data_IF_691491720684
#
_entry.id   IF_691491720684
#
_cell.length_a   1.000
_cell.length_b   1.000
_cell.length_c   1.000
_cell.angle_alpha   90.00
_cell.angle_beta   90.00
_cell.angle_gamma   90.00
#
_symmetry.space_group_name_H-M   'P 1'
#
loop_
_entity.id
_entity.type
_entity.pdbx_description
1 polymer ?
#
# COMPACT_ATOMS: atom_id res chain seq x y z
N UNK A 1 -7.38 13.20 -4.67
CA UNK A 1 -7.09 14.66 -5.27
C UNK A 1 -5.39 14.63 -4.96
N UNK A 2 -5.34 15.53 -5.75
CA UNK A 2 -2.99 15.32 -5.56
C UNK A 2 -3.39 16.98 -6.71
N UNK A 3 -1.43 17.59 -6.33
CA UNK A 3 -1.38 18.62 -7.24
C UNK A 3 -0.55 18.38 -7.91
N UNK A 4 -0.03 18.72 -8.90
CA UNK A 4 0.80 18.90 -10.15
C UNK A 4 1.45 20.11 -10.49
N UNK A 5 3.20 20.06 -10.34
CA UNK A 5 3.50 21.38 -10.88
C UNK A 5 4.34 21.34 -12.29
N UNK A 6 4.09 22.29 -13.31
CA UNK A 6 4.89 21.90 -14.46
C UNK A 6 5.83 22.94 -15.22
N UNK A 7 7.19 22.87 -15.39
CA UNK A 7 7.80 24.25 -15.66
C UNK A 7 7.08 25.12 -16.83
N UNK A 8 7.18 26.68 -16.20
CA UNK A 8 6.90 27.25 -17.34
C UNK A 8 7.48 28.40 -17.62
N UNK A 9 8.54 28.47 -17.73
CA UNK A 9 10.00 29.31 -18.10
C UNK A 9 10.71 29.46 -17.05
N UNK A 10 11.98 30.08 -17.26
CA UNK A 10 12.75 30.12 -16.48
C UNK A 10 12.75 30.40 -14.74
N UNK A 11 11.43 30.70 -14.32
CA UNK A 11 11.23 30.90 -13.08
C UNK A 11 10.01 30.83 -12.36
N UNK A 12 9.25 30.67 -13.72
CA UNK A 12 7.45 30.56 -13.70
C UNK A 12 7.35 29.06 -13.76
N UNK A 13 6.31 28.46 -13.09
CA UNK A 13 5.65 27.37 -13.08
C UNK A 13 4.09 27.29 -13.12
N UNK A 14 3.40 26.06 -13.33
CA UNK A 14 2.07 26.11 -13.26
C UNK A 14 1.88 25.01 -12.32
N UNK A 15 1.16 25.70 -11.33
CA UNK A 15 0.25 24.61 -10.17
C UNK A 15 -1.26 24.29 -10.41
N UNK A 16 -1.09 22.67 -10.22
CA UNK A 16 -2.72 22.39 -10.79
C UNK A 16 -3.07 21.48 -10.00
N UNK A 17 -4.35 21.93 -9.12
CA UNK A 17 -4.88 21.12 -8.22
C UNK A 17 -5.89 20.05 -9.09
N UNK A 18 -5.77 18.72 -8.54
CA UNK A 18 -6.87 17.73 -9.77
C UNK A 18 -7.64 16.93 -8.79
N UNK A 19 -8.50 17.45 -8.88
CA UNK A 19 -9.91 15.85 -8.28
C UNK A 19 -10.07 15.23 -9.39
N UNK A 20 -10.28 13.86 -9.29
CA UNK A 20 -10.67 12.75 -9.54
C UNK A 20 -11.44 11.75 -9.09
N UNK A 21 -12.34 11.30 -9.75
CA UNK A 21 -13.40 10.22 -8.83
C UNK A 21 -14.67 10.68 -8.22
N UNK A 22 -15.11 11.75 -8.11
CA UNK A 22 -15.55 12.28 -7.55
C UNK A 22 -17.16 12.34 -7.61
N UNK A 23 -17.73 11.57 -7.05
CA UNK A 23 -19.36 11.90 -7.22
C UNK A 23 -20.00 12.22 -5.35
N UNK A 24 -21.64 12.83 -5.52
CA UNK A 24 -22.34 13.26 -6.21
C UNK A 24 -21.18 15.12 -6.89
N UNK A 25 -22.30 15.51 -8.64
CA UNK A 25 -20.92 16.44 -9.46
C UNK A 25 -20.85 17.59 -8.60
N UNK A 26 -20.93 17.89 -7.92
CA UNK A 26 -20.88 19.01 -7.01
C UNK A 26 -19.72 18.99 -5.94
N UNK A 27 -18.70 19.60 -6.48
CA UNK A 27 -17.16 19.37 -5.72
C UNK A 27 -16.72 21.24 -5.70
N UNK A 28 -16.39 21.58 -4.20
CA UNK A 28 -15.69 23.00 -4.06
C UNK A 28 -14.61 22.77 -3.95
N UNK A 29 -13.71 23.23 -4.77
CA UNK A 29 -11.79 23.21 -5.26
C UNK A 29 -11.79 24.79 -5.19
N UNK A 30 -10.62 24.95 -4.70
CA UNK A 30 -10.77 26.38 -3.97
C UNK A 30 -8.59 26.44 -3.81
N UNK A 31 -8.37 27.15 -4.70
CA UNK A 31 -6.79 27.32 -4.66
C UNK A 31 -6.11 28.48 -3.44
N UNK A 32 -5.25 27.89 -2.46
CA UNK A 32 -4.90 29.08 -1.65
C UNK A 32 -3.76 29.78 -1.87
N UNK A 33 -3.23 30.82 -1.35
CA UNK A 33 -2.07 31.37 -1.32
C UNK A 33 -1.79 31.65 0.38
N UNK A 34 -0.86 31.02 1.04
CA UNK A 34 -1.10 31.14 2.63
C UNK A 34 -2.24 30.91 3.30
N UNK A 35 -3.05 30.40 3.35
CA UNK A 35 -4.48 30.22 3.32
C UNK A 35 -5.46 31.29 2.74
N UNK A 36 -5.08 32.23 1.76
CA UNK A 36 -5.58 33.04 1.11
C UNK A 36 -6.23 32.54 -0.28
N UNK A 37 -7.86 32.42 -0.34
CA UNK A 37 -8.45 32.04 -1.72
C UNK A 37 -7.63 33.56 -2.69
N UNK A 38 -6.83 32.31 -4.19
CA UNK A 38 -6.89 33.36 -5.21
C UNK A 38 -8.12 33.27 -5.96
N UNK A 39 -7.70 34.36 -6.40
CA UNK A 39 -8.67 35.13 -7.26
C UNK A 39 -9.03 34.37 -8.66
N UNK A 40 -9.92 34.16 -8.96
CA UNK A 40 -10.87 33.32 -10.21
C UNK A 40 -10.25 34.04 -11.73
N UNK A 41 -10.43 34.97 -11.70
CA UNK A 41 -9.15 35.54 -13.24
C UNK A 41 -8.22 35.12 -13.42
N UNK A 42 -7.46 34.32 -12.01
CA UNK A 42 -6.21 33.96 -12.04
C UNK A 42 -5.65 32.79 -12.32
N UNK A 43 -7.04 32.15 -12.07
CA UNK A 43 -6.89 30.37 -12.34
C UNK A 43 -7.38 29.59 -13.62
N UNK A 44 -7.03 28.86 -14.08
CA UNK A 44 -7.23 27.99 -15.48
C UNK A 44 -8.09 27.16 -15.19
N UNK A 45 -9.55 26.77 -14.93
CA UNK A 45 -10.65 25.59 -15.02
C UNK A 45 -10.89 25.04 -16.12
N UNK A 46 -10.05 23.42 -16.06
CA UNK A 46 -11.31 22.64 -17.11
C UNK A 46 -12.51 22.19 -16.88
N UNK A 47 -12.79 23.00 -15.59
CA UNK A 47 -14.59 22.80 -15.12
C UNK A 47 -14.99 20.86 -14.78
N UNK A 48 -16.39 20.96 -14.34
CA UNK A 48 -15.83 19.29 -14.06
C UNK A 48 -16.75 18.46 -15.15
N UNK A 49 -15.85 17.80 -15.25
CA UNK A 49 -16.10 16.53 -16.82
C UNK A 49 -16.10 15.45 -16.26
N UNK A 50 -17.35 14.85 -17.03
CA UNK A 50 -17.82 13.55 -16.45
C UNK A 50 -16.24 12.25 -16.78
N UNK A 51 -16.16 11.40 -16.31
CA UNK A 51 -14.79 10.31 -16.59
C UNK A 51 -15.26 9.03 -17.22
N UNK A 52 -16.53 9.25 -17.33
CA UNK A 52 -16.98 7.80 -18.22
C UNK A 52 -17.42 6.31 -17.63
N UNK A 53 -17.09 6.47 -16.33
CA UNK A 53 -17.35 5.57 -14.95
C UNK A 53 -18.33 5.95 -13.73
N UNK A 54 -18.83 7.05 -14.19
CA UNK A 54 -20.22 7.41 -13.71
C UNK A 54 -19.74 8.57 -12.64
N UNK A 55 -18.77 8.77 -12.46
CA UNK A 55 -17.62 9.71 -11.33
C UNK A 55 -16.92 11.05 -12.56
N UNK A 56 -17.02 11.78 -11.64
CA UNK A 56 -16.69 13.49 -12.20
C UNK A 56 -14.93 13.77 -11.65
N UNK A 57 -14.45 14.47 -12.82
CA UNK A 57 -13.10 15.50 -13.02
C UNK A 57 -13.50 16.94 -12.62
N UNK A 58 -12.35 17.41 -11.94
CA UNK A 58 -12.46 18.71 -12.05
C UNK A 58 -10.86 19.48 -11.73
N UNK A 59 -9.87 20.14 -12.38
CA UNK A 59 -8.47 20.59 -12.05
C UNK A 59 -8.86 22.59 -12.30
N UNK A 60 -7.83 22.76 -11.70
CA UNK A 60 -7.92 24.23 -11.46
C UNK A 60 -6.14 24.58 -11.71
N UNK A 61 -5.90 25.18 -12.14
CA UNK A 61 -4.44 25.66 -12.51
C UNK A 61 -4.28 27.27 -12.64
N UNK A 62 -3.08 27.67 -11.77
CA UNK A 62 -2.51 28.84 -11.31
C UNK A 62 -0.86 28.99 -11.56
N UNK A 63 -0.73 30.22 -12.38
CA UNK A 63 1.02 30.34 -12.41
C UNK A 63 1.69 31.36 -11.21
N UNK A 64 2.36 30.54 -10.69
CA UNK A 64 3.30 30.59 -10.01
C UNK A 64 4.64 30.90 -9.71
N UNK A 65 5.42 31.66 -8.87
CA UNK A 65 6.84 31.82 -8.76
C UNK A 65 7.56 30.52 -8.65
N UNK A 66 8.63 29.81 -8.98
CA UNK A 66 8.94 28.19 -8.63
C UNK A 66 9.30 28.05 -7.27
N UNK A 67 9.89 29.33 -6.78
CA UNK A 67 10.54 28.72 -5.17
C UNK A 67 8.98 29.26 -4.17
N UNK A 68 7.97 29.73 -4.41
CA UNK A 68 6.95 29.96 -3.64
C UNK A 68 5.80 29.43 -3.17
N UNK A 69 5.89 27.78 -4.31
CA UNK A 69 5.19 26.75 -4.33
C UNK A 69 4.71 26.01 -3.29
N UNK A 70 5.29 25.89 -2.21
CA UNK A 70 5.33 25.73 -0.93
C UNK A 70 4.17 26.78 -0.15
N UNK A 71 3.89 27.95 -0.28
CA UNK A 71 2.65 28.51 0.39
C UNK A 71 1.67 28.78 -0.52
N UNK A 72 1.13 28.14 -1.81
CA UNK A 72 0.13 27.52 -2.50
C UNK A 72 -0.59 26.05 -1.61
N UNK A 73 -1.76 25.78 -1.62
CA UNK A 73 -2.53 24.74 -1.28
C UNK A 73 -3.79 24.24 -2.05
N UNK A 74 -4.19 23.85 -1.92
CA UNK A 74 -5.55 23.26 -2.68
C UNK A 74 -6.72 22.85 -1.68
N UNK A 75 -7.70 23.24 -1.39
CA UNK A 75 -8.61 22.87 -0.39
C UNK A 75 -9.69 23.02 -0.99
N UNK A 76 -10.21 21.52 -0.64
CA UNK A 76 -11.55 20.43 -1.19
C UNK A 76 -12.71 20.36 -0.17
N UNK A 77 -13.97 20.91 -0.33
CA UNK A 77 -15.07 20.40 0.04
C UNK A 77 -15.69 19.57 -0.89
N UNK A 78 -16.62 18.70 -0.20
CA UNK A 78 -17.42 17.77 -0.84
C UNK A 78 -18.40 16.86 -0.20
N UNK A 79 -19.87 16.51 -0.65
CA UNK A 79 -20.65 15.82 0.43
C UNK A 79 -20.36 14.39 0.76
N UNK A 80 -19.60 13.71 0.40
CA UNK A 80 -19.13 12.67 0.67
C UNK A 80 -17.61 12.61 1.61
N UNK A 81 -17.58 14.02 1.89
CA UNK A 81 -15.94 14.23 2.84
C UNK A 81 -16.59 14.28 4.29
N UNK A 82 -16.03 13.77 5.39
CA UNK A 82 -16.15 13.97 6.69
C UNK A 82 -15.70 15.49 6.74
N UNK A 83 -14.14 15.41 6.48
CA UNK A 83 -13.96 17.25 6.90
C UNK A 83 -12.92 17.36 5.32
N UNK A 84 -12.66 18.72 5.47
CA UNK A 84 -11.97 19.00 4.03
C UNK A 84 -10.81 18.63 3.96
N UNK A 85 -10.35 18.58 2.84
CA UNK A 85 -9.21 18.13 1.81
C UNK A 85 -8.09 18.98 2.08
N UNK A 86 -7.22 19.18 2.18
CA UNK A 86 -6.70 20.25 2.32
C UNK A 86 -4.81 19.51 1.59
N UNK A 87 -4.41 19.80 0.16
CA UNK A 87 -2.91 19.81 0.17
C UNK A 87 -2.55 20.74 -0.30
N UNK A 88 -1.31 20.97 0.14
CA UNK A 88 -0.05 22.00 -0.24
C UNK A 88 0.74 21.91 -1.20
N UNK A 89 1.53 22.27 -1.62
CA UNK A 89 2.50 22.58 -2.99
C UNK A 89 3.80 22.15 -1.91
N UNK A 90 4.53 21.97 -3.33
CA UNK A 90 5.85 20.94 -3.01
C UNK A 90 7.01 22.22 -2.99
N UNK A 91 8.46 21.80 -1.73
CA UNK A 91 9.38 22.62 -1.70
C UNK A 91 10.75 22.06 -2.53
N UNK A 92 10.60 21.33 -3.90
CA UNK A 92 11.55 20.59 -4.32
C UNK A 92 11.95 21.58 -5.69
N UNK A 93 13.02 21.78 -5.49
CA UNK A 93 13.88 22.60 -6.76
C UNK A 93 13.88 21.79 -7.85
N UNK A 94 13.21 20.75 -8.24
CA UNK A 94 13.17 19.79 -9.88
C UNK A 94 11.55 19.86 -9.60
N UNK A 95 11.41 19.98 -11.10
CA UNK A 95 10.25 19.74 -12.22
C UNK A 95 9.28 18.09 -11.62
N UNK A 96 9.08 17.85 -10.36
CA UNK A 96 8.65 16.90 -9.70
C UNK A 96 6.86 17.15 -9.75
N UNK A 97 6.09 15.80 -10.33
CA UNK A 97 4.78 15.60 -9.79
C UNK A 97 4.67 15.33 -8.00
N UNK A 98 4.21 15.89 -7.71
CA UNK A 98 3.85 15.81 -6.34
C UNK A 98 2.70 15.11 -5.71
N UNK A 99 3.01 13.50 -6.13
CA UNK A 99 1.39 12.30 -5.66
C UNK A 99 1.98 12.47 -4.10
N UNK A 100 1.78 13.49 -3.10
CA UNK A 100 1.82 12.96 -1.95
C UNK A 100 1.02 11.54 -1.65
N UNK A 101 1.77 10.35 -1.67
CA UNK A 101 1.54 9.30 -0.98
C UNK A 101 1.34 9.51 -0.01
N UNK A 102 -0.07 8.88 0.65
CA UNK A 102 -0.29 8.70 2.08
C UNK A 102 0.68 8.06 2.63
N UNK A 103 2.12 9.06 3.61
CA UNK A 103 2.82 7.82 3.90
C UNK A 103 1.96 7.69 5.40
N UNK A 104 1.65 6.54 5.14
CA UNK A 104 1.26 5.59 6.06
C UNK A 104 2.24 4.32 6.63
N UNK A 105 2.33 4.46 7.53
CA UNK A 105 3.47 3.66 8.39
C UNK A 105 2.27 2.59 9.20
N UNK A 106 3.00 1.26 9.30
CA UNK A 106 2.65 0.29 10.06
C UNK A 106 3.75 -0.70 10.62
N UNK A 107 3.35 -1.30 11.85
CA UNK A 107 4.08 -1.74 12.77
C UNK A 107 3.25 -3.20 12.66
N UNK A 108 2.95 -4.36 12.31
CA UNK A 108 3.01 -5.47 13.46
C UNK A 108 3.32 -6.45 13.14
N UNK A 109 3.42 -7.63 14.09
CA UNK A 109 3.73 -8.95 14.90
C UNK A 109 2.34 -9.68 14.56
N UNK A 110 2.63 -10.80 13.80
CA UNK A 110 1.82 -11.62 13.78
C UNK A 110 2.54 -13.04 14.29
N UNK A 111 1.56 -13.32 14.96
CA UNK A 111 2.14 -14.86 15.85
C UNK A 111 1.12 -16.08 15.09
N UNK A 112 1.39 -17.19 14.84
CA UNK A 112 0.68 -18.39 14.71
C UNK A 112 1.36 -19.67 15.15
N UNK A 113 0.15 -20.41 15.71
CA UNK A 113 0.26 -21.71 16.03
C UNK A 113 -0.66 -22.58 15.84
N UNK A 114 -0.01 -24.07 15.38
CA UNK A 114 -0.72 -25.16 14.67
C UNK A 114 -1.12 -26.16 16.06
N UNK A 115 -1.99 -26.52 16.05
CA UNK A 115 -2.38 -27.81 17.14
C UNK A 115 -1.11 -29.32 16.95
N UNK A 116 -0.43 -29.24 15.76
CA UNK A 116 0.14 -30.24 15.91
C UNK A 116 1.36 -30.20 14.66
N UNK A 117 2.39 -30.47 14.76
CA UNK A 117 3.23 -30.52 13.97
C UNK A 117 3.05 -31.45 12.89
N UNK A 118 3.19 -30.56 11.49
CA UNK A 118 3.12 -31.52 10.17
C UNK A 118 4.29 -32.27 9.49
N UNK A 119 5.12 -31.92 10.42
CA UNK A 119 6.66 -32.30 9.50
C UNK A 119 7.16 -31.91 8.34
N UNK A 120 6.53 -30.89 8.17
CA UNK A 120 6.45 -30.36 6.63
C UNK A 120 7.59 -29.27 6.31
N UNK A 121 8.56 -28.86 5.41
CA UNK A 121 9.42 -28.30 5.39
C UNK A 121 9.11 -26.86 5.56
N UNK A 122 9.82 -25.84 6.44
CA UNK A 122 9.41 -24.68 6.47
C UNK A 122 7.42 -24.35 7.06
N UNK A 123 7.04 -25.29 7.54
CA UNK A 123 5.92 -24.73 8.22
C UNK A 123 6.29 -25.87 9.73
N UNK A 124 6.04 -24.78 10.84
CA UNK A 124 6.43 -24.61 12.18
C UNK A 124 5.43 -25.17 13.13
N UNK A 125 5.46 -25.46 14.20
CA UNK A 125 4.00 -26.10 14.98
C UNK A 125 3.99 -24.07 16.01
N UNK A 126 4.99 -23.18 15.59
CA UNK A 126 4.61 -21.90 16.15
C UNK A 126 6.04 -20.82 15.28
N UNK A 127 5.02 -19.74 14.61
CA UNK A 127 6.05 -18.94 14.54
C UNK A 127 5.26 -17.66 14.94
N UNK A 128 6.42 -16.65 14.65
CA UNK A 128 5.96 -15.00 14.73
C UNK A 128 7.35 -14.11 13.94
N UNK A 129 6.19 -13.08 13.54
CA UNK A 129 7.23 -12.77 12.63
C UNK A 129 6.74 -10.86 12.66
N UNK A 130 7.50 -9.80 12.66
CA UNK A 130 7.51 -8.93 12.57
C UNK A 130 7.24 -8.13 11.40
N UNK A 131 6.42 -7.22 10.95
CA UNK A 131 6.11 -6.64 9.55
C UNK A 131 6.15 -4.88 9.72
N UNK A 132 7.18 -4.41 8.81
CA UNK A 132 6.83 -2.89 8.94
C UNK A 132 6.97 -2.61 7.43
N UNK A 133 5.49 -1.58 7.25
CA UNK A 133 4.83 -1.65 5.97
C UNK A 133 5.03 -2.68 5.11
N UNK A 134 4.60 -3.79 5.35
CA UNK A 134 4.35 -5.74 4.62
C UNK A 134 5.45 -6.22 4.91
N UNK A 135 6.92 -5.26 4.96
CA UNK A 135 8.34 -6.25 4.99
C UNK A 135 8.62 -6.74 6.02
N UNK A 136 8.99 -7.80 6.24
CA UNK A 136 9.46 -8.79 7.45
C UNK A 136 10.87 -8.32 7.83
N UNK A 137 10.91 -7.68 9.40
CA UNK A 137 11.84 -7.15 9.91
C UNK A 137 12.63 -7.68 11.01
N UNK A 138 12.04 -9.26 11.24
CA UNK A 138 12.41 -10.45 12.12
C UNK A 138 11.50 -11.41 12.05
N UNK A 139 11.97 -12.86 12.51
CA UNK A 139 11.19 -13.98 12.16
C UNK A 139 11.50 -15.30 13.80
N UNK A 140 10.84 -15.89 14.38
CA UNK A 140 11.17 -16.83 15.30
C UNK A 140 10.19 -18.16 14.68
N UNK A 141 10.69 -19.23 14.83
CA UNK A 141 9.91 -20.47 14.73
C UNK A 141 10.56 -21.58 15.95
N UNK A 142 9.41 -22.81 16.02
CA UNK A 142 9.59 -23.57 17.33
C UNK A 142 10.74 -24.41 17.29
N UNK A 143 11.40 -24.51 16.20
CA UNK A 143 12.21 -25.22 16.00
C UNK A 143 13.73 -24.67 16.17
N UNK A 144 14.04 -23.75 15.47
CA UNK A 144 15.49 -22.78 15.39
C UNK A 144 15.17 -21.81 17.18
N UNK A 145 14.20 -21.79 17.59
CA UNK A 145 13.52 -21.31 18.85
C UNK A 145 14.60 -19.81 18.88
N UNK A 146 14.74 -18.83 17.80
CA UNK A 146 15.36 -17.45 18.02
C UNK A 146 15.08 -16.74 16.97
N UNK A 147 15.08 -15.65 17.50
CA UNK A 147 14.21 -14.39 16.79
C UNK A 147 15.57 -13.86 16.44
N UNK A 148 15.05 -13.96 14.48
CA UNK A 148 16.58 -13.33 13.80
C UNK A 148 16.25 -12.31 12.80
N UNK A 149 17.55 -11.54 12.66
CA UNK A 149 16.76 -10.62 11.94
C UNK A 149 16.66 -10.63 10.31
N UNK A 150 15.91 -10.28 9.57
CA UNK A 150 15.46 -9.91 8.32
C UNK A 150 15.38 -8.98 7.48
N UNK A 151 16.33 -7.75 7.93
CA UNK A 151 16.84 -7.13 7.54
C UNK A 151 18.04 -6.69 7.64
N UNK A 152 18.95 -6.59 6.64
CA UNK A 152 20.22 -5.82 7.10
C UNK A 152 20.35 -4.79 8.18
N UNK A 153 19.96 -3.68 8.52
CA UNK A 153 19.47 -2.73 9.20
C UNK A 153 19.31 -2.92 10.60
N UNK A 154 18.41 -4.28 10.81
CA UNK A 154 17.81 -4.61 11.86
C UNK A 154 19.30 -5.17 12.19
N UNK A 155 19.93 -6.43 11.46
CA UNK A 155 21.21 -6.59 12.38
C UNK A 155 22.34 -5.85 12.71
N UNK A 156 22.18 -4.46 12.24
CA UNK A 156 23.21 -3.68 12.05
C UNK A 156 23.19 -2.57 13.20
N UNK A 157 21.70 -1.89 13.43
CA UNK A 157 21.22 -0.92 14.42
C UNK A 157 20.53 -1.68 15.41
N UNK A 158 20.17 -2.65 16.09
CA UNK A 158 19.87 -3.18 16.94
C UNK A 158 20.56 -3.71 17.72
N UNK A 159 20.83 -3.31 19.41
CA UNK A 159 21.66 -3.72 20.10
C UNK A 159 21.42 -5.62 20.38
N UNK A 160 22.26 -6.44 20.81
CA UNK A 160 22.07 -7.87 21.17
C UNK A 160 21.37 -7.94 22.11
N UNK A 161 21.09 -7.13 23.50
CA UNK A 161 19.72 -7.18 24.14
C UNK A 161 18.43 -7.24 23.59
N UNK A 162 18.14 -6.86 22.44
CA UNK A 162 17.06 -6.41 22.07
C UNK A 162 16.68 -8.26 21.18
N UNK A 163 17.55 -8.40 21.12
CA UNK A 163 17.40 -9.86 20.56
C UNK A 163 17.59 -11.16 21.41
N UNK A 164 17.72 -10.89 22.55
CA UNK A 164 17.91 -11.36 23.81
C UNK A 164 16.56 -11.81 24.48
N UNK A 165 15.87 -10.64 24.52
CA UNK A 165 15.00 -10.11 25.32
C UNK A 165 13.46 -10.17 24.57
N UNK A 166 14.12 -10.40 22.81
CA UNK A 166 13.12 -10.43 21.72
C UNK A 166 12.93 -12.35 21.51
N UNK A 167 14.12 -12.59 22.02
CA UNK A 167 13.89 -14.42 22.00
C UNK A 167 12.78 -14.90 22.93
N UNK A 168 13.62 -14.43 24.14
CA UNK A 168 12.90 -14.83 25.44
C UNK A 168 11.25 -14.92 25.33
N UNK A 169 11.16 -13.35 25.11
CA UNK A 169 9.55 -13.18 24.85
C UNK A 169 8.70 -14.03 23.99
N UNK A 170 9.65 -13.99 22.67
CA UNK A 170 8.42 -15.16 21.68
C UNK A 170 8.65 -16.70 22.23
N UNK A 171 9.87 -17.23 23.09
CA UNK A 171 9.35 -18.58 23.81
C UNK A 171 8.48 -18.53 24.57
N UNK A 172 8.29 -17.49 25.76
CA UNK A 172 7.16 -17.30 26.23
C UNK A 172 5.74 -17.19 25.81
N UNK A 173 5.82 -16.75 24.52
CA UNK A 173 4.47 -16.78 23.99
C UNK A 173 4.43 -18.13 23.18
N UNK A 174 5.25 -18.73 22.30
CA UNK A 174 4.83 -19.98 22.15
C UNK A 174 4.51 -21.16 23.50
N UNK A 175 4.76 -21.52 24.24
CA UNK A 175 4.12 -21.92 25.08
C UNK A 175 2.72 -21.52 25.58
N UNK A 176 2.49 -20.33 26.07
CA UNK A 176 0.92 -19.45 25.92
C UNK A 176 0.13 -19.94 24.97
N UNK A 177 1.06 -20.18 23.57
CA UNK A 177 -0.28 -20.46 22.26
C UNK A 177 0.02 -22.21 22.45
N UNK A 178 0.72 -23.04 22.83
CA UNK A 178 0.51 -24.28 22.80
C UNK A 178 -0.35 -24.74 23.72
N UNK A 179 -0.90 -24.06 24.84
CA UNK A 179 -1.76 -24.33 25.72
C UNK A 179 -2.90 -23.69 25.53
N UNK A 180 -3.24 -22.59 24.68
CA UNK A 180 -4.52 -22.05 24.60
C UNK A 180 -4.69 -22.72 23.30
N UNK A 181 -4.37 -23.29 22.48
CA UNK A 181 -5.03 -23.99 21.01
C UNK A 181 -5.50 -24.99 21.64
N UNK A 182 -4.81 -25.84 22.58
CA UNK A 182 -5.82 -26.89 23.07
C UNK A 182 -6.95 -26.86 23.93
N UNK A 183 -7.10 -25.60 24.89
CA UNK A 183 -8.20 -25.76 25.29
C UNK A 183 -9.15 -24.86 24.37
N UNK A 184 -8.64 -23.78 23.22
CA UNK A 184 -9.98 -23.39 22.57
C UNK A 184 -10.36 -24.57 21.20
N UNK A 185 -9.67 -25.78 21.14
CA UNK A 185 -10.24 -26.94 20.25
C UNK A 185 -11.27 -27.56 21.52
N UNK A 186 -11.20 -27.89 22.47
CA UNK A 186 -12.05 -28.51 23.29
C UNK A 186 -13.25 -27.51 23.65
N UNK A 187 -13.41 -26.29 23.28
CA UNK A 187 -14.36 -24.76 23.34
C UNK A 187 -15.20 -25.08 22.18
N UNK A 188 -14.93 -25.02 21.22
CA UNK A 188 -14.99 -25.31 19.80
C UNK A 188 -15.28 -26.72 19.63
N UNK A 189 -15.43 -27.56 20.02
CA UNK A 189 -15.57 -28.97 20.13
C UNK A 189 -15.15 -29.86 18.98
N UNK A 190 -13.60 -29.57 18.85
CA UNK A 190 -12.87 -30.17 17.73
C UNK A 190 -12.12 -30.99 18.27
N UNK A 191 -11.35 -32.34 17.09
CA UNK A 191 -10.75 -33.20 17.65
C UNK A 191 -9.01 -33.26 17.48
N UNK A 192 -8.29 -33.85 18.03
CA UNK A 192 -6.97 -34.03 17.73
C UNK A 192 -6.75 -34.60 16.21
N UNK A 193 -7.38 -34.94 15.16
CA UNK A 193 -7.43 -35.55 14.83
C UNK A 193 -6.93 -34.54 13.26
N UNK A 194 -7.74 -33.45 12.91
CA UNK A 194 -7.76 -32.81 12.32
C UNK A 194 -6.34 -31.37 12.81
N UNK A 195 -5.66 -30.21 11.68
CA UNK A 195 -4.98 -29.39 11.81
C UNK A 195 -6.46 -28.16 12.26
N UNK A 196 -5.41 -27.42 13.61
CA UNK A 196 -6.32 -26.41 13.67
C UNK A 196 -5.40 -25.04 14.50
N UNK A 197 -5.55 -23.93 13.51
CA UNK A 197 -4.98 -22.55 13.25
C UNK A 197 -5.22 -21.16 14.27
N UNK A 198 -4.19 -20.91 15.05
CA UNK A 198 -5.11 -19.84 16.19
C UNK A 198 -3.67 -18.44 15.69
N UNK A 199 -4.44 -18.03 15.18
CA UNK A 199 -3.02 -16.67 15.14
C UNK A 199 -3.16 -15.30 15.96
N UNK A 200 -2.98 -14.69 15.93
CA UNK A 200 -2.67 -13.25 16.76
C UNK A 200 -2.07 -11.88 16.14
N UNK A 201 -2.61 -11.20 15.39
CA UNK A 201 -2.55 -9.86 14.87
C UNK A 201 -2.35 -8.62 15.83
N UNK A 202 -1.19 -8.38 16.12
CA UNK A 202 -0.97 -7.21 17.11
C UNK A 202 -0.30 -5.73 16.21
N UNK A 203 -0.63 -4.74 16.65
CA UNK A 203 0.35 -3.72 15.91
C UNK A 203 -0.46 -2.32 15.88
N UNK A 204 0.23 -1.74 15.10
CA UNK A 204 -0.24 0.01 15.06
C UNK A 204 -0.04 0.62 13.66
N UNK A 205 -1.10 1.52 12.97
CA UNK A 205 -0.76 2.79 12.04
C UNK A 205 -0.67 3.86 12.25
N UNK A 206 0.32 4.19 11.95
CA UNK A 206 0.47 5.93 11.67
C UNK A 206 0.28 7.00 9.82
N UNK A 207 -0.30 7.96 10.09
CA UNK A 207 -0.12 8.95 9.38
C UNK A 207 1.06 9.97 9.64
N UNK A 208 2.08 10.44 8.89
CA UNK A 208 3.47 11.03 8.81
C UNK A 208 3.10 12.02 7.53
N UNK A 209 2.07 11.65 6.83
CA UNK A 209 2.18 12.83 5.23
C UNK A 209 2.17 14.26 5.95
N UNK A 210 2.33 14.79 7.07
CA UNK A 210 2.18 15.95 7.11
C UNK A 210 3.27 16.94 8.14
N UNK A 211 4.98 15.82 8.03
CA UNK A 211 5.70 15.85 8.76
C UNK A 211 5.28 15.47 10.56
N UNK A 212 4.72 15.02 10.62
CA UNK A 212 4.22 15.17 12.29
C UNK A 212 3.65 13.49 11.97
N UNK A 213 4.11 12.63 13.27
CA UNK A 213 3.68 11.57 13.75
C UNK A 213 2.06 11.21 14.07
N UNK A 214 1.04 10.84 13.61
CA UNK A 214 -0.22 10.81 13.60
C UNK A 214 -0.51 9.41 13.66
N UNK A 215 -0.87 9.21 15.27
CA UNK A 215 -1.81 7.56 15.23
C UNK A 215 -2.79 7.70 14.48
N UNK A 216 -2.96 6.64 13.96
CA UNK A 216 -4.35 6.44 12.95
C UNK A 216 -5.17 5.09 13.70
N UNK A 217 -4.64 4.05 13.89
CA UNK A 217 -5.33 2.97 14.76
C UNK A 217 -4.31 1.86 15.16
N UNK A 218 -5.07 1.71 16.60
CA UNK A 218 -3.90 0.17 17.24
C UNK A 218 -4.71 -1.10 17.09
N UNK A 219 -4.12 -2.30 16.72
CA UNK A 219 -5.28 -3.76 16.56
C UNK A 219 -4.53 -4.88 16.73
N UNK A 220 -5.48 -5.33 17.68
CA UNK A 220 -5.29 -6.96 18.68
C UNK A 220 -6.20 -7.86 18.21
N UNK A 221 -5.91 -8.90 17.27
CA UNK A 221 -6.85 -9.64 16.86
C UNK A 221 -6.46 -10.74 16.36
N UNK A 222 -7.39 -11.71 17.10
CA UNK A 222 -7.14 -13.05 17.57
C UNK A 222 -7.96 -13.98 15.73
N UNK A 223 -7.55 -14.53 15.62
CA UNK A 223 -8.26 -15.69 14.43
C UNK A 223 -8.20 -17.22 14.91
N UNK A 224 -9.20 -17.69 14.48
CA UNK A 224 -8.82 -19.43 14.70
C UNK A 224 -9.62 -20.05 13.56
N UNK A 225 -8.79 -20.87 13.03
CA UNK A 225 -8.99 -21.25 11.54
C UNK A 225 -9.53 -20.65 10.15
N UNK A 226 -9.04 -19.42 10.36
CA UNK A 226 -8.93 -18.40 9.66
C UNK A 226 -10.11 -17.31 10.10
N UNK A 227 -11.41 -17.52 10.64
CA UNK A 227 -12.34 -16.93 11.29
C UNK A 227 -11.86 -15.93 11.95
N UNK A 228 -12.90 -14.55 12.50
CA UNK A 228 -12.28 -13.91 13.49
C UNK A 228 -12.81 -14.93 15.03
N UNK A 229 -12.16 -14.45 15.66
CA UNK A 229 -12.13 -15.37 17.16
C UNK A 229 -12.20 -14.10 18.42
N UNK A 230 -11.68 -13.24 18.19
CA UNK A 230 -11.60 -12.50 19.68
C UNK A 230 -10.61 -10.91 19.30
N UNK A 231 -11.28 -9.72 19.33
CA UNK A 231 -10.71 -8.61 19.42
C UNK A 231 -10.89 -7.65 20.13
N UNK A 232 -9.59 -6.53 20.21
CA UNK A 232 -9.72 -5.81 21.40
C UNK A 232 -10.36 -4.29 20.40
N UNK A 233 -11.33 -3.80 20.69
CA UNK A 233 -11.88 -2.83 20.88
C UNK A 233 -11.47 -1.55 21.65
N UNK A 234 -10.02 -0.61 20.62
CA UNK A 234 -9.48 0.16 21.07
C UNK A 234 -10.19 1.39 22.09
N UNK A 235 -11.37 2.06 21.35
CA UNK A 235 -11.32 3.08 21.70
C UNK A 235 -12.54 2.92 23.11
N UNK A 236 -12.98 1.46 23.14
CA UNK A 236 -13.64 1.30 24.25
C UNK A 236 -12.67 0.31 25.39
N UNK A 237 -11.73 0.21 25.25
CA UNK A 237 -10.64 -0.78 25.75
C UNK A 237 -11.41 -2.04 26.48
N UNK A 238 -11.74 -2.30 25.55
CA UNK A 238 -12.10 -3.60 25.71
C UNK A 238 -12.52 -5.08 24.62
N UNK A 239 -12.48 -5.54 25.11
CA UNK A 239 -12.63 -7.44 24.08
C UNK A 239 -13.91 -7.68 23.72
N UNK A 240 -13.65 -8.07 22.37
CA UNK A 240 -15.37 -8.36 21.57
C UNK A 240 -14.80 -9.87 21.15
N UNK A 241 -15.94 -10.20 21.28
CA UNK A 241 -16.25 -11.80 21.17
C UNK A 241 -16.82 -12.05 20.04
N UNK A 242 -16.99 -12.41 18.90
CA UNK A 242 -17.95 -12.73 17.95
C UNK A 242 -18.57 -13.74 17.75
N UNK A 243 -17.82 -15.17 18.31
CA UNK A 243 -18.09 -16.25 19.01
C UNK A 243 -18.65 -16.69 20.53
N UNK A 244 -19.13 -17.75 20.14
CA UNK A 244 -19.63 -17.89 21.68
C UNK A 244 -18.09 -18.81 22.37
N UNK A 245 -17.78 -19.19 21.92
CA UNK A 245 -16.26 -19.75 22.32
C UNK A 245 -15.25 -18.68 22.70
N UNK A 246 -15.58 -17.88 21.92
CA UNK A 246 -14.62 -16.73 22.93
C UNK A 246 -15.14 -15.89 24.33
N UNK A 247 -16.59 -15.99 24.48
CA UNK A 247 -17.11 -15.20 25.44
C UNK A 247 -16.44 -15.51 27.17
N UNK A 248 -15.71 -16.98 27.37
CA UNK A 248 -14.92 -17.03 28.55
C UNK A 248 -13.53 -16.09 28.56
N UNK A 249 -12.93 -16.17 27.16
CA UNK A 249 -11.95 -15.19 27.12
C UNK A 249 -11.81 -13.63 27.46
N UNK A 250 -13.18 -13.22 26.41
CA UNK A 250 -13.96 -11.77 26.90
C UNK A 250 -13.99 -11.40 28.14
N UNK A 251 -14.71 -12.44 29.05
CA UNK A 251 -14.98 -11.86 30.34
C UNK A 251 -14.11 -11.80 31.20
N UNK A 252 -13.37 -13.10 31.08
CA UNK A 252 -11.67 -12.96 32.24
C UNK A 252 -10.94 -11.90 31.54
N UNK A 253 -10.61 -11.61 30.34
CA UNK A 253 -9.60 -10.17 30.14
C UNK A 253 -10.66 -9.06 30.38
N UNK A 254 -11.95 -8.89 30.14
CA UNK A 254 -12.46 -7.70 30.85
C UNK A 254 -12.88 -7.00 31.88
N UNK A 255 -12.81 -8.45 32.93
CA UNK A 255 -12.34 -8.17 34.71
C UNK A 255 -11.28 -7.67 35.37
N UNK A 256 -10.39 -7.43 34.03
CA UNK A 256 -9.21 -7.12 34.70
C UNK A 256 -8.76 -5.31 33.68
N UNK A 257 -9.63 -5.06 34.25
CA UNK A 257 -9.23 -3.16 33.51
C UNK A 257 -7.86 -2.70 33.11
N UNK A 258 -7.00 -2.87 34.22
CA UNK A 258 -5.43 -2.77 34.15
C UNK A 258 -4.67 -3.68 32.91
N UNK A 259 -5.14 -4.49 32.72
CA UNK A 259 -4.62 -5.27 31.76
C UNK A 259 -5.08 -4.91 29.95
N UNK A 260 -6.30 -3.77 30.11
CA UNK A 260 -6.81 -3.41 29.03
C UNK A 260 -5.84 -2.55 28.44
N UNK A 261 -5.45 -1.45 29.64
CA UNK A 261 -5.09 0.08 29.81
C UNK A 261 -3.63 -0.47 29.13
N UNK A 262 -3.03 -1.62 29.59
CA UNK A 262 -1.74 -1.96 29.16
C UNK A 262 -1.22 -1.82 27.39
N UNK A 263 -2.34 -2.56 26.95
CA UNK A 263 -2.66 -3.32 25.88
C UNK A 263 -3.23 -2.06 24.94
N UNK A 264 -4.13 -0.52 24.92
CA UNK A 264 -4.23 0.51 24.37
C UNK A 264 -2.57 1.07 24.53
N UNK A 265 -2.07 1.37 25.84
CA UNK A 265 -0.87 2.34 26.24
C UNK A 265 0.49 1.52 25.11
N UNK A 266 0.36 -0.19 25.21
CA UNK A 266 1.32 -0.64 23.99
C UNK A 266 0.79 -0.50 22.69
N UNK A 267 -0.25 -0.44 21.90
CA UNK A 267 -0.56 -0.10 21.09
C UNK A 267 -0.46 1.42 20.13
N UNK A 268 -0.91 2.52 21.26
CA UNK A 268 -0.48 3.53 20.84
C UNK A 268 0.29 4.25 21.11
N UNK A 269 1.25 3.85 22.30
CA UNK A 269 2.76 4.81 22.55
C UNK A 269 3.59 3.58 22.22
N UNK A 270 4.19 2.27 22.46
CA UNK A 270 5.16 1.93 22.67
C UNK A 270 5.25 1.33 21.29
N UNK A 271 4.12 0.67 20.73
CA UNK A 271 4.03 0.04 19.00
C UNK A 271 4.78 1.40 18.23
N UNK A 272 4.35 2.90 18.44
CA UNK A 272 4.58 3.65 17.62
C UNK A 272 5.84 4.59 17.97
N UNK A 273 6.43 4.38 18.85
CA UNK A 273 7.88 4.31 19.09
C UNK A 273 8.55 3.40 18.79
N UNK A 274 8.43 2.30 18.47
CA UNK A 274 9.07 0.82 17.94
C UNK A 274 8.89 1.59 16.23
N UNK A 275 7.96 1.87 15.71
CA UNK A 275 7.61 1.80 14.56
C UNK A 275 8.29 3.10 13.85
N UNK A 276 8.24 4.34 14.39
CA UNK A 276 9.24 5.07 14.47
C UNK A 276 10.85 5.07 14.48
N UNK A 277 11.09 4.58 15.52
CA UNK A 277 12.65 3.95 15.30
C UNK A 277 13.02 2.98 14.25
N UNK A 278 11.91 2.34 14.09
CA UNK A 278 12.58 1.33 12.65
C UNK A 278 12.18 1.88 11.53
N UNK A 279 11.23 3.03 10.98
CA UNK A 279 11.62 3.64 9.99
C UNK A 279 12.71 4.37 9.71
N UNK A 280 12.97 4.78 11.22
CA UNK A 280 14.78 5.93 10.87
C UNK A 280 15.80 4.88 10.79
N UNK A 281 15.49 3.72 11.39
CA UNK A 281 17.04 3.48 10.67
C UNK A 281 16.62 2.21 9.55
N UNK A 282 15.64 2.24 9.16
CA UNK A 282 15.37 1.72 7.60
C UNK A 282 15.26 2.38 6.51
N UNK A 283 15.68 3.64 6.56
CA UNK A 283 15.58 4.79 5.94
C UNK A 283 16.47 5.26 4.83
N UNK A 284 17.10 4.87 5.06
CA UNK A 284 18.41 4.78 4.28
C UNK A 284 18.28 3.55 3.23
N UNK A 285 18.26 2.05 4.03
CA UNK A 285 18.10 1.20 3.09
C UNK A 285 16.95 1.39 2.11
N UNK A 286 15.66 1.81 2.72
CA UNK A 286 14.52 2.34 1.87
C UNK A 286 14.59 3.33 1.02
N UNK A 287 15.84 4.28 1.20
CA UNK A 287 16.28 4.88 -0.31
C UNK A 287 17.06 4.76 -1.04
N UNK A 288 18.17 3.42 -0.86
CA UNK A 288 18.76 3.19 -1.97
C UNK A 288 18.18 2.03 -2.48
N UNK A 289 17.13 1.55 -2.41
CA UNK A 289 16.21 0.46 -3.12
C UNK A 289 16.06 1.13 -4.32
N UNK A 290 17.00 0.48 -5.42
CA UNK A 290 16.35 0.25 -7.11
C UNK A 290 14.89 0.25 -7.55
N UNK A 291 14.94 1.94 -8.43
CA UNK A 291 14.01 2.11 -8.94
C UNK A 291 13.28 1.17 -9.79
N UNK A 292 11.56 1.01 -9.80
CA UNK A 292 11.21 -0.23 -10.21
C UNK A 292 11.40 -0.33 -11.77
N UNK A 293 11.48 -1.57 -12.17
CA UNK A 293 11.65 -1.86 -13.44
C UNK A 293 10.41 -2.13 -14.46
N UNK A 294 9.61 -1.09 -15.57
CA UNK A 294 8.61 -1.14 -16.13
C UNK A 294 9.07 -1.62 -17.54
N UNK A 295 8.41 -2.53 -18.08
CA UNK A 295 8.23 -3.50 -19.04
C UNK A 295 6.98 -3.39 -19.82
N UNK A 296 7.14 -2.93 -21.03
CA UNK A 296 6.03 -3.08 -22.17
C UNK A 296 6.20 -3.99 -23.13
N UNK A 297 5.81 -5.49 -23.32
CA UNK A 297 5.70 -6.47 -23.84
C UNK A 297 5.06 -6.83 -24.76
N UNK A 298 4.87 -7.27 -25.64
CA UNK A 298 3.91 -7.30 -26.90
C UNK A 298 4.06 -8.99 -27.68
N UNK A 299 3.19 -9.69 -27.40
CA UNK A 299 3.12 -11.23 -28.11
C UNK A 299 2.27 -11.58 -28.85
N UNK A 300 2.28 -12.58 -29.73
CA UNK A 300 1.32 -13.20 -30.43
C UNK A 300 0.14 -13.78 -29.20
N UNK A 301 -1.15 -13.69 -29.32
CA UNK A 301 -2.24 -14.00 -28.50
C UNK A 301 -1.91 -15.47 -28.65
N UNK A 302 -2.43 -16.36 -27.50
CA UNK A 302 -2.31 -17.83 -27.37
C UNK A 302 -3.75 -17.91 -27.88
N UNK A 303 -4.88 -17.07 -27.55
CA UNK A 303 -5.71 -17.74 -27.62
C UNK A 303 -6.64 -17.48 -29.21
N UNK A 304 -6.13 -16.76 -29.96
CA UNK A 304 -6.76 -15.87 -30.99
C UNK A 304 -4.90 -15.81 -32.21
N UNK A 305 -5.24 -16.26 -32.94
CA UNK A 305 -3.75 -16.09 -34.18
C UNK A 305 -3.67 -14.70 -34.25
N UNK A 306 -5.06 -14.15 -34.32
CA UNK A 306 -5.28 -12.09 -34.83
C UNK A 306 -5.27 -11.20 -33.61
N UNK A 307 -4.82 -12.04 -33.11
CA UNK A 307 -4.56 -10.91 -31.68
C UNK A 307 -2.76 -10.60 -31.13
N UNK A 308 -2.34 -9.63 -30.63
CA UNK A 308 -1.73 -9.36 -29.99
C UNK A 308 -2.13 -9.72 -28.09
N UNK A 309 -1.56 -10.18 -27.72
CA UNK A 309 -1.37 -9.77 -26.10
C UNK A 309 -0.68 -8.53 -25.97
N UNK A 310 -1.25 -7.25 -25.66
CA UNK A 310 -0.25 -6.37 -24.97
C UNK A 310 -0.15 -7.01 -23.32
N UNK A 311 0.70 -6.97 -22.44
CA UNK A 311 1.39 -7.08 -21.33
C UNK A 311 2.04 -5.67 -20.48
N UNK A 312 2.09 -4.99 -19.54
CA UNK A 312 2.82 -4.25 -19.02
C UNK A 312 3.03 -4.76 -17.87
N UNK A 313 4.37 -4.81 -17.43
CA UNK A 313 4.86 -5.85 -16.25
C UNK A 313 5.44 -4.74 -15.55
N UNK A 314 5.15 -4.33 -13.93
CA UNK A 314 6.29 -3.46 -13.15
C UNK A 314 6.77 -4.70 -12.25
N UNK A 315 7.86 -4.69 -12.12
CA UNK A 315 8.60 -5.17 -11.06
C UNK A 315 9.56 -4.50 -9.77
N UNK A 316 10.15 -5.37 -8.72
CA UNK A 316 11.32 -4.50 -8.21
C UNK A 316 10.42 -3.43 -7.39
N UNK A 317 9.79 -2.90 -7.43
CA UNK A 317 8.49 -2.20 -6.73
C UNK A 317 8.67 -2.42 -4.76
N UNK A 318 8.80 -1.21 -4.09
CA UNK A 318 8.45 -0.97 -2.82
C UNK A 318 7.74 0.36 -2.41
N UNK A 319 7.12 0.94 -1.54
CA UNK A 319 6.02 -0.54 -1.03
C UNK A 319 5.46 -1.45 -1.96
N UNK A 320 4.10 -1.37 -1.68
CA UNK A 320 3.44 -2.29 -2.05
C UNK A 320 2.26 -1.24 -3.44
N UNK A 321 2.11 -0.42 -2.95
CA UNK A 321 1.03 0.50 -2.95
C UNK A 321 1.57 0.83 -4.47
N UNK A 322 0.72 0.74 -6.03
CA UNK A 322 1.12 0.90 -6.82
C UNK A 322 0.15 1.14 -7.53
N UNK A 323 0.00 2.06 -8.74
CA UNK A 323 -0.65 2.34 -9.92
C UNK A 323 -0.37 2.31 -11.02
N UNK A 324 -0.84 0.91 -11.66
CA UNK A 324 -0.60 0.51 -12.80
C UNK A 324 -1.85 0.27 -13.92
N UNK A 325 -1.82 1.46 -14.70
CA UNK A 325 -3.05 1.40 -16.27
C UNK A 325 -2.40 0.97 -17.65
N UNK A 326 -3.11 0.19 -17.94
CA UNK A 326 -2.66 0.18 -19.56
C UNK A 326 -4.12 1.33 -19.88
N UNK A 327 -3.37 1.91 -21.28
CA UNK A 327 -4.11 3.18 -21.90
C UNK A 327 -3.87 3.10 -23.12
N UNK A 328 -5.02 3.63 -23.77
CA UNK A 328 -5.63 3.97 -24.89
C UNK A 328 -5.55 5.25 -25.40
N UNK A 329 -4.42 6.35 -26.27
CA UNK A 329 -4.98 7.59 -26.49
C UNK A 329 -4.63 8.06 -25.23
N UNK A 330 -3.87 7.83 -24.21
CA UNK A 330 -3.44 8.24 -22.71
C UNK A 330 -5.05 8.54 -22.30
N UNK A 331 -6.08 7.32 -22.48
CA UNK A 331 -6.74 7.15 -21.49
C UNK A 331 -7.12 5.53 -21.09
N UNK A 332 -7.22 5.73 -19.77
CA UNK A 332 -7.13 4.20 -19.26
C UNK A 332 -8.54 3.26 -19.37
N UNK A 333 -8.04 1.74 -20.00
CA UNK A 333 -8.63 1.18 -20.38
C UNK A 333 -9.81 0.36 -19.38
N UNK A 334 -11.08 0.03 -19.61
CA UNK A 334 -11.91 -0.82 -18.20
C UNK A 334 -11.38 -1.78 -17.99
N UNK A 335 -11.43 -2.19 -16.79
CA UNK A 335 -10.67 -3.17 -16.06
C UNK A 335 -11.39 -4.77 -16.51
N UNK A 336 -12.54 -5.27 -17.10
CA UNK A 336 -13.41 -6.03 -17.47
C UNK A 336 -12.52 -6.23 -18.99
N UNK A 337 -11.97 -5.49 -19.70
CA UNK A 337 -10.97 -6.11 -20.65
C UNK A 337 -9.63 -6.55 -20.06
N UNK A 338 -9.16 -5.95 -19.13
CA UNK A 338 -7.90 -5.97 -18.81
C UNK A 338 -7.72 -7.04 -18.19
N UNK A 339 -6.57 -8.17 -18.10
CA UNK A 339 -6.37 -9.88 -17.63
C UNK A 339 -5.34 -9.12 -16.38
N UNK A 340 -5.59 -9.23 -15.29
CA UNK A 340 -4.36 -8.93 -14.26
C UNK A 340 -4.05 -10.50 -13.42
N UNK A 341 -2.47 -10.00 -13.37
CA UNK A 341 -2.05 -11.53 -12.49
C UNK A 341 -2.14 -11.25 -11.05
N UNK A 342 -2.90 -10.01 -11.14
CA UNK A 342 -2.83 -9.29 -9.16
C UNK A 342 -1.21 -8.78 -8.45
N UNK A 343 -1.04 -8.69 -7.83
CA UNK A 343 -0.29 -8.06 -7.17
C UNK A 343 1.12 -9.99 -6.74
N UNK A 344 1.99 -9.50 -7.10
CA UNK A 344 2.81 -10.81 -6.09
C UNK A 344 4.11 -10.77 -5.69
N UNK A 345 4.82 -11.22 -4.82
CA UNK A 345 6.16 -11.36 -4.38
C UNK A 345 6.98 -11.80 -4.99
N UNK A 346 8.61 -11.12 -4.78
CA UNK A 346 9.48 -11.28 -5.78
C UNK A 346 9.99 -12.29 -5.01
N UNK A 347 9.95 -12.29 -3.46
CA UNK A 347 10.74 -13.21 -2.84
C UNK A 347 11.84 -12.83 -2.13
N UNK A 348 12.10 -11.63 -2.87
CA UNK A 348 13.29 -10.12 -2.31
C UNK A 348 12.96 -9.46 -1.01
N UNK A 349 11.61 -9.18 -1.08
CA UNK A 349 10.77 -8.14 -0.64
C UNK A 349 10.20 -7.27 -1.31
N UNK A 350 10.19 -7.29 -2.65
CA UNK A 350 10.02 -6.44 -3.65
C UNK A 350 8.32 -7.28 -4.50
N UNK A 351 7.49 -6.56 -4.67
CA UNK A 351 6.71 -6.85 -5.79
C UNK A 351 6.54 -6.92 -7.06
N UNK A 352 5.71 -7.36 -7.36
CA UNK A 352 5.69 -7.67 -9.31
C UNK A 352 3.68 -7.73 -9.38
N UNK A 353 3.45 -6.72 -10.78
CA UNK A 353 1.98 -6.45 -10.96
C UNK A 353 2.17 -6.49 -12.45
N UNK A 354 1.09 -7.47 -12.97
CA UNK A 354 0.71 -7.26 -14.70
C UNK A 354 -0.54 -7.18 -14.82
N UNK A 355 -0.51 -6.04 -16.00
CA UNK A 355 -2.21 -5.90 -16.47
C UNK A 355 -1.58 -6.42 -18.53
N UNK A 356 -2.81 -6.74 -18.69
CA UNK A 356 -2.34 -7.27 -20.44
C UNK A 356 -4.00 -7.05 -20.82
N UNK A 357 -4.19 -7.13 -22.22
CA UNK A 357 -5.00 -6.72 -22.69
C UNK A 357 -4.92 -7.23 -24.42
N UNK A 358 -5.93 -7.96 -25.03
CA UNK A 358 -5.48 -8.63 -26.55
C UNK A 358 -6.12 -7.57 -26.96
N UNK A 359 -5.28 -7.50 -28.31
CA UNK A 359 -5.88 -6.21 -29.27
C UNK A 359 -5.76 -6.94 -30.46
N UNK A 360 -6.32 -6.62 -31.87
CA UNK A 360 -6.19 -6.59 -33.08
C UNK A 360 -5.31 -6.60 -33.93
N UNK A 361 -4.30 -7.40 -34.36
CA UNK A 361 -3.24 -7.07 -34.93
C UNK A 361 -2.86 -6.39 -35.69
N UNK A 362 -4.06 -5.76 -36.80
CA UNK A 362 -4.55 -4.13 -36.95
C UNK A 362 -4.19 -3.16 -36.44
N UNK A 363 -4.62 -3.20 -35.53
CA UNK A 363 -4.66 -2.12 -34.34
C UNK A 363 -3.77 -0.97 -34.55
N UNK A 364 -3.92 0.40 -34.79
CA UNK A 364 -2.76 1.17 -35.03
C UNK A 364 -3.10 2.38 -33.71
N UNK A 365 -4.32 2.18 -32.61
CA UNK A 365 -4.34 3.28 -31.84
C UNK A 365 -2.80 3.33 -30.62
N UNK A 366 -2.72 4.39 -29.93
CA UNK A 366 -1.66 4.54 -29.05
C UNK A 366 -1.65 3.78 -28.07
N UNK A 367 -1.31 2.46 -27.56
CA UNK A 367 -1.48 2.04 -26.45
C UNK A 367 -0.43 2.54 -25.84
N UNK A 368 -0.59 3.01 -24.35
CA UNK A 368 1.00 3.08 -23.48
C UNK A 368 0.70 2.35 -22.32
N UNK A 369 1.69 2.03 -21.34
CA UNK A 369 1.70 1.75 -20.07
C UNK A 369 1.99 2.89 -18.97
N UNK A 370 1.06 3.07 -18.38
CA UNK A 370 1.19 3.97 -17.44
C UNK A 370 1.42 3.49 -15.91
N UNK A 371 2.55 4.11 -14.95
CA UNK A 371 3.31 2.98 -13.73
C UNK A 371 3.15 4.81 -12.76
N UNK A 372 2.57 4.43 -11.90
CA UNK A 372 2.76 5.51 -10.74
C UNK A 372 3.21 4.94 -9.22
N UNK A 373 4.01 5.13 -8.68
CA UNK A 373 4.54 4.40 -7.49
C UNK A 373 5.24 5.62 -6.49
N UNK A 374 4.91 5.32 -5.31
CA UNK A 374 6.05 6.29 -4.29
C UNK A 374 7.64 6.75 -4.65
N UNK A 375 8.18 4.84 -4.93
CA UNK A 375 9.82 4.68 -5.13
C UNK A 375 10.26 5.59 -6.56
N UNK A 376 9.10 6.31 -7.64
CA UNK A 376 9.20 6.66 -8.38
C UNK A 376 9.10 7.97 -8.38
N UNK A 377 10.58 9.05 -8.84
CA UNK A 377 10.56 10.67 -9.10
C UNK A 377 9.25 10.81 -10.05
N UNK A 378 8.65 10.24 -11.05
CA UNK A 378 7.76 10.79 -12.07
C UNK A 378 7.28 9.61 -12.52
N UNK A 379 5.99 9.71 -12.79
CA UNK A 379 4.97 8.22 -13.84
C UNK A 379 5.91 8.14 -14.50
N UNK A 380 6.40 6.50 -14.92
CA UNK A 380 6.75 6.24 -16.18
C UNK A 380 5.93 5.69 -17.01
N UNK A 381 5.77 6.06 -18.56
CA UNK A 381 4.84 5.38 -19.33
C UNK A 381 5.61 4.72 -20.83
N UNK A 382 5.57 3.49 -20.74
CA UNK A 382 6.43 2.70 -21.91
C UNK A 382 5.13 2.57 -22.78
N UNK A 383 5.69 3.30 -23.65
CA UNK A 383 4.80 2.79 -25.14
C UNK A 383 5.71 1.22 -25.57
N UNK A 384 4.50 0.27 -26.24
CA UNK A 384 4.86 -0.70 -27.17
C UNK A 384 5.28 -0.57 -28.39
N UNK A 385 5.42 0.23 -28.62
CA UNK A 385 5.93 1.06 -29.89
C UNK A 385 4.64 1.26 -31.03
N UNK A 386 4.32 2.05 -31.98
CA UNK A 386 3.85 2.08 -33.02
C UNK A 386 4.65 0.51 -33.68
N UNK A 387 3.85 -0.64 -33.62
CA UNK A 387 4.03 -1.39 -34.65
C UNK A 387 3.98 -0.80 -35.71
N UNK A 388 5.03 -0.26 -36.81
CA UNK A 388 4.89 0.33 -38.19
C UNK A 388 5.17 -1.19 -38.92
N UNK A 389 3.41 -1.09 -39.19
CA UNK A 389 3.42 -2.30 -40.12
C UNK A 389 2.50 -1.42 -41.37
N UNK A 390 2.94 -0.07 -41.60
CA UNK A 390 2.60 0.66 -42.61
C UNK A 390 4.31 1.26 -42.94
N UNK A 391 5.22 0.27 -43.84
CA UNK A 391 5.84 0.67 -44.86
C UNK A 391 6.45 -0.51 -45.39
N UNK A 392 6.55 -1.85 -45.03
CA UNK A 392 6.86 -2.78 -45.72
C UNK A 392 6.07 -3.46 -47.13
N UNK A 393 4.91 -2.85 -47.19
CA UNK A 393 4.05 -3.61 -47.88
C UNK A 393 3.84 -3.01 -49.68
N UNK A 394 4.36 -1.40 -49.20
CA UNK A 394 4.01 -0.86 -50.17
C UNK A 394 5.59 -0.42 -51.24
N UNK A 395 6.50 -1.10 -50.69
CA UNK A 395 7.77 -1.04 -51.96
C UNK A 395 7.69 -2.13 -52.93
N UNK A 396 7.10 -3.02 -52.56
CA UNK A 396 6.81 -4.86 -53.06
C UNK A 396 5.82 -4.35 -54.33
N UNK A 397 5.02 -3.40 -54.56
CA UNK A 397 4.61 -3.31 -56.29
C UNK A 397 4.65 -2.39 -57.07
N UNK A 398 6.35 -1.90 -56.82
CA UNK A 398 6.94 -1.06 -57.54
C UNK A 398 8.36 -1.87 -58.05
N UNK A 399 8.19 -2.61 -57.75
CA UNK A 399 9.39 -3.81 -58.86
C UNK A 399 9.10 -5.51 -59.25
N UNK A 400 8.21 -5.16 -59.78
CA UNK A 400 8.15 -6.42 -60.79
C UNK A 400 7.59 -5.84 -62.34
#
# INVERSE_FOLDING_TARGET
>A
MFITSSPHGPNLDSLTCVATGFYPKYLNMILRKSGVPISEDQIKSTGVRPSGDGTYNLSKTVEVLGHEKFEYDCYVTHSSLKEPIIKTGCRTDSSSFCVLSPEKHSLFYIYTALSKDLDLPGIYEFTALGLLDDREIDYYNSKEQKKIPKQSWMREKMQEDYWEKGTQSRKSKEQWFKVNVEILMQRMNHSNQDLHVLQWRTGCEIDESNGTVKFLRGISEYSYDGSDFLSFDFENMRWIAPVPAAEPSKRKWNSVPILNQYIQGYLEKECVDWLTKFLEYGEESLRNHSSPAVHALAKKSVRDSEKRTLTCLITGFYPKDVHLSVRVFGTSLPEHLITSSGLRTNGDGTYQLRKSVDVVEEDTAGYDCYVSHSSLREPVIKDWGKFMFLMIRIFADYIL
#
